data_IF_873390944179
#
_entry.id   IF_873390944179
#
_cell.length_a   1.000
_cell.length_b   1.000
_cell.length_c   1.000
_cell.angle_alpha   90.00
_cell.angle_beta   90.00
_cell.angle_gamma   90.00
#
_symmetry.space_group_name_H-M   'P 1'
#
loop_
_entity.id
_entity.type
_entity.pdbx_description
1 polymer ?
#
# COMPACT_ATOMS: atom_id res chain seq x y z
N UNK A 1 -9.94 -11.39 1.63
CA UNK A 1 -8.69 -12.44 1.40
C UNK A 1 -7.50 -11.35 1.22
N UNK A 2 -7.60 -10.36 1.38
CA UNK A 2 -6.17 -9.78 2.23
C UNK A 2 -5.30 -10.16 3.40
N UNK A 3 -6.71 -10.48 4.37
CA UNK A 3 -6.14 -11.03 6.01
C UNK A 3 -6.97 -12.01 6.31
N UNK A 4 -7.96 -11.65 7.44
CA UNK A 4 -8.87 -12.61 7.64
C UNK A 4 -10.42 -11.86 7.84
N UNK A 5 -11.67 -12.70 8.31
CA UNK A 5 -12.47 -11.88 8.68
C UNK A 5 -13.29 -10.71 9.80
N UNK A 6 -12.20 -10.96 10.76
CA UNK A 6 -11.81 -10.03 11.93
C UNK A 6 -11.63 -8.34 11.52
N UNK A 7 -11.03 -8.92 10.20
CA UNK A 7 -10.27 -7.61 9.67
C UNK A 7 -11.05 -6.82 8.68
N UNK A 8 -11.51 -7.49 8.37
CA UNK A 8 -12.80 -6.95 7.40
C UNK A 8 -13.83 -6.31 8.16
N UNK A 9 -14.25 -7.35 9.78
CA UNK A 9 -15.32 -6.59 10.45
C UNK A 9 -14.95 -4.67 11.15
N UNK A 10 -13.38 -5.05 11.24
CA UNK A 10 -12.99 -3.56 11.66
C UNK A 10 -13.24 -2.77 9.85
N UNK A 11 -12.87 -3.00 9.21
CA UNK A 11 -13.12 -2.13 7.92
C UNK A 11 -14.82 -1.44 8.14
N UNK A 12 -15.77 -2.12 8.47
CA UNK A 12 -16.80 -1.70 8.23
C UNK A 12 -17.42 -1.08 9.95
N UNK A 13 -17.15 -1.89 10.59
CA UNK A 13 -17.01 -0.83 11.84
C UNK A 13 -15.98 0.66 11.69
N UNK A 14 -15.47 0.59 10.99
CA UNK A 14 -14.76 2.04 10.86
C UNK A 14 -15.72 3.16 9.69
N UNK A 15 -16.14 1.97 9.32
CA UNK A 15 -17.17 3.11 8.22
C UNK A 15 -18.34 3.36 8.67
N UNK A 16 -19.04 3.04 9.79
CA UNK A 16 -20.17 2.92 10.84
C UNK A 16 -20.66 4.58 10.99
N UNK A 17 -19.39 5.30 12.14
CA UNK A 17 -19.39 6.51 12.24
C UNK A 17 -19.31 7.63 10.81
N UNK A 18 -18.51 7.14 9.60
CA UNK A 18 -19.24 8.19 8.32
C UNK A 18 -20.48 7.83 7.78
N UNK A 19 -20.88 6.52 7.61
CA UNK A 19 -22.03 6.39 7.30
C UNK A 19 -22.89 7.04 7.81
N UNK A 20 -23.08 6.93 9.19
CA UNK A 20 -24.11 8.15 10.11
C UNK A 20 -23.97 9.66 9.76
N UNK A 21 -22.78 9.84 10.26
CA UNK A 21 -22.28 11.44 9.45
C UNK A 21 -23.15 11.34 7.83
N UNK A 22 -22.32 10.96 7.14
CA UNK A 22 -23.13 11.33 5.76
C UNK A 22 -24.49 11.51 5.60
N UNK A 23 -25.45 10.40 6.50
CA UNK A 23 -26.86 10.78 6.42
C UNK A 23 -27.24 11.86 7.35
N UNK A 24 -26.61 12.05 8.11
CA UNK A 24 -26.85 13.76 9.26
C UNK A 24 -26.81 14.49 7.83
N UNK A 25 -25.63 14.09 6.99
CA UNK A 25 -25.63 15.67 6.01
C UNK A 25 -26.29 16.00 4.78
N UNK A 26 -27.23 14.53 4.81
CA UNK A 26 -28.26 14.52 3.67
C UNK A 26 -27.25 13.88 2.59
N UNK A 27 -26.53 13.18 2.52
CA UNK A 27 -25.33 12.56 1.59
C UNK A 27 -26.15 11.88 0.53
N UNK A 28 -27.47 11.10 1.16
CA UNK A 28 -28.45 10.38 -0.09
C UNK A 28 -28.19 11.12 -1.04
N UNK A 29 -28.86 12.19 -1.06
CA UNK A 29 -29.28 13.22 -2.51
C UNK A 29 -28.07 13.56 -2.93
N UNK A 30 -26.59 13.17 -2.19
CA UNK A 30 -25.28 13.51 -2.84
C UNK A 30 -24.89 11.75 -3.46
N UNK A 31 -25.66 10.64 -3.69
CA UNK A 31 -25.30 9.34 -3.30
C UNK A 31 -24.21 8.72 -2.49
N UNK A 32 -24.10 9.29 -1.32
CA UNK A 32 -23.50 8.76 -0.62
C UNK A 32 -21.91 8.98 -0.86
N UNK A 33 -21.86 9.98 -1.45
CA UNK A 33 -20.30 10.30 -2.27
C UNK A 33 -18.76 10.56 -0.81
N UNK A 34 -19.21 11.00 0.22
CA UNK A 34 -18.39 11.04 1.46
C UNK A 34 -18.25 10.05 2.14
N UNK A 35 -19.42 8.75 2.23
CA UNK A 35 -18.89 7.74 2.43
C UNK A 35 -18.03 6.68 1.56
N UNK A 36 -18.71 6.72 0.21
CA UNK A 36 -18.25 5.86 -1.28
C UNK A 36 -16.32 6.20 -1.27
N UNK A 37 -16.79 7.53 -1.00
CA UNK A 37 -14.93 7.59 -1.61
C UNK A 37 -14.20 7.46 -0.09
N UNK A 38 -14.61 7.45 1.22
CA UNK A 38 -13.95 6.61 2.37
C UNK A 38 -13.82 5.46 2.39
N UNK A 39 -14.67 4.81 1.91
CA UNK A 39 -14.71 3.09 2.04
C UNK A 39 -14.08 3.07 0.93
N UNK A 40 -13.24 3.41 -0.01
CA UNK A 40 -13.00 3.41 -1.61
C UNK A 40 -11.17 3.51 -0.90
N UNK A 41 -10.88 4.48 0.01
CA UNK A 41 -9.59 4.62 0.24
C UNK A 41 -9.16 4.34 1.47
N UNK A 42 -10.36 3.69 2.26
CA UNK A 42 -10.15 3.36 3.44
C UNK A 42 -9.75 1.30 3.35
N UNK A 43 -10.50 1.03 2.19
CA UNK A 43 -9.85 -0.19 1.68
C UNK A 43 -8.58 -0.04 1.33
N UNK A 44 -7.91 0.73 0.12
CA UNK A 44 -6.74 0.91 -0.41
C UNK A 44 -5.47 1.04 0.80
N UNK A 45 -6.15 1.95 1.76
CA UNK A 45 -4.93 1.96 3.33
C UNK A 45 -4.68 0.42 3.86
N UNK A 46 -6.30 -0.34 4.19
CA UNK A 46 -6.46 -1.25 4.83
C UNK A 46 -5.48 -2.48 4.02
N UNK A 47 -5.43 -2.58 2.96
CA UNK A 47 -4.66 -3.30 2.07
C UNK A 47 -3.61 -3.44 1.79
N UNK A 48 -2.47 -2.15 2.11
CA UNK A 48 -1.82 -1.91 1.82
C UNK A 48 -0.64 -2.98 1.48
N UNK A 49 0.56 -2.81 0.23
CA UNK A 49 1.27 -3.84 0.37
C UNK A 49 2.03 -3.99 1.10
N UNK A 50 2.88 -5.01 1.82
CA UNK A 50 3.97 -5.55 2.55
C UNK A 50 5.02 -6.93 1.74
N UNK A 51 5.83 -6.94 2.18
CA UNK A 51 7.00 -7.88 2.15
C UNK A 51 6.10 -9.66 1.89
N UNK A 52 4.95 -9.17 2.81
CA UNK A 52 4.37 -10.78 3.36
C UNK A 52 3.06 -10.81 2.38
N UNK A 53 2.69 -9.84 2.28
CA UNK A 53 1.56 -9.86 0.91
C UNK A 53 2.28 -10.13 -0.14
N UNK A 54 3.47 -9.43 -1.19
CA UNK A 54 3.96 -10.02 -2.10
C UNK A 54 4.48 -11.44 -1.90
N UNK A 55 5.41 -11.88 -0.69
CA UNK A 55 5.74 -13.43 -0.63
C UNK A 55 4.18 -14.19 -0.93
N UNK A 56 3.05 -13.75 -0.76
CA UNK A 56 1.77 -14.57 -0.29
C UNK A 56 1.04 -14.63 -2.14
N UNK A 57 1.43 -13.40 -2.81
CA UNK A 57 0.84 -13.54 -4.14
C UNK A 57 1.55 -14.23 -5.29
N UNK A 58 3.24 -14.07 -4.86
CA UNK A 58 3.93 -14.38 -5.41
C UNK A 58 4.03 -16.43 -5.67
N UNK A 59 3.38 -16.90 -4.17
CA UNK A 59 3.04 -18.30 -4.00
C UNK A 59 2.16 -18.42 -4.72
N UNK A 60 1.24 -17.79 -5.11
CA UNK A 60 0.23 -18.77 -5.65
C UNK A 60 -0.29 -19.40 -6.92
N UNK A 61 -0.79 -20.48 -6.79
CA UNK A 61 -1.15 -21.40 -8.09
C UNK A 61 -1.27 -20.82 -9.41
N UNK A 62 -2.79 -19.48 -8.72
CA UNK A 62 -2.93 -18.98 -10.25
C UNK A 62 -2.14 -18.41 -10.81
N UNK A 63 -0.76 -18.14 -10.19
CA UNK A 63 0.04 -17.29 -10.80
C UNK A 63 0.89 -17.59 -11.51
N UNK A 64 1.30 -18.98 -11.23
CA UNK A 64 2.08 -19.88 -12.01
C UNK A 64 1.70 -20.36 -13.38
N UNK A 65 0.68 -20.71 -13.54
CA UNK A 65 -0.70 -20.99 -14.30
C UNK A 65 -0.80 -19.50 -15.66
N UNK A 66 -1.08 -18.46 -14.63
CA UNK A 66 -0.51 -17.32 -15.52
C UNK A 66 0.55 -16.98 -16.16
N UNK A 67 1.69 -16.94 -15.49
CA UNK A 67 2.60 -16.79 -16.07
C UNK A 67 3.64 -17.98 -17.01
N UNK A 68 2.75 -19.38 -17.24
CA UNK A 68 3.10 -20.25 -18.19
C UNK A 68 1.90 -19.85 -19.66
N UNK A 69 0.96 -19.15 -19.13
CA UNK A 69 -0.16 -18.91 -20.42
C UNK A 69 0.92 -18.13 -21.17
N UNK A 70 1.45 -16.72 -19.98
CA UNK A 70 2.07 -15.37 -20.79
C UNK A 70 3.47 -15.75 -21.42
N UNK A 71 4.13 -16.76 -21.26
CA UNK A 71 5.30 -17.23 -22.05
C UNK A 71 4.62 -18.76 -23.07
N UNK A 72 3.52 -18.59 -23.39
CA UNK A 72 2.71 -19.75 -24.32
C UNK A 72 3.90 -21.38 -24.48
N UNK A 73 4.12 -21.55 -22.92
CA UNK A 73 5.22 -23.15 -22.27
C UNK A 73 4.12 -23.94 -22.86
N UNK A 74 4.75 -25.04 -23.57
CA UNK A 74 3.98 -26.33 -23.83
C UNK A 74 3.55 -27.10 -22.26
N UNK A 75 2.57 -27.91 -22.36
CA UNK A 75 2.77 -29.06 -21.74
C UNK A 75 4.11 -29.87 -21.07
N UNK A 76 4.91 -30.14 -19.62
CA UNK A 76 5.87 -30.22 -19.27
C UNK A 76 7.08 -29.55 -19.81
N UNK A 77 6.86 -28.73 -20.22
CA UNK A 77 8.16 -27.54 -20.09
C UNK A 77 8.64 -26.62 -18.88
N UNK A 78 9.70 -26.87 -18.34
CA UNK A 78 10.05 -25.97 -17.27
C UNK A 78 10.07 -24.63 -17.35
N UNK A 79 9.67 -23.71 -16.59
CA UNK A 79 9.25 -22.50 -16.85
C UNK A 79 10.31 -22.14 -15.19
N UNK A 80 11.03 -21.39 -15.41
CA UNK A 80 12.15 -21.02 -14.69
C UNK A 80 11.64 -19.71 -14.32
N UNK A 81 11.32 -18.84 -12.74
CA UNK A 81 10.97 -17.86 -12.91
C UNK A 81 11.67 -17.06 -11.97
N UNK A 82 12.54 -15.79 -11.72
CA UNK A 82 13.06 -15.36 -11.04
C UNK A 82 12.52 -13.95 -10.43
N UNK A 83 12.24 -14.05 -9.11
CA UNK A 83 11.70 -12.68 -8.89
C UNK A 83 13.01 -11.83 -7.98
N UNK A 84 12.89 -10.72 -8.28
CA UNK A 84 14.06 -9.77 -7.64
C UNK A 84 12.99 -8.77 -6.95
N UNK A 85 13.73 -8.71 -5.77
CA UNK A 85 13.38 -8.13 -4.46
C UNK A 85 14.54 -6.81 -4.17
N UNK A 86 14.38 -6.24 -3.78
CA UNK A 86 15.38 -4.48 -2.71
C UNK A 86 13.78 -4.58 -1.77
N UNK A 87 14.00 -5.23 -0.70
CA UNK A 87 13.40 -4.49 -0.05
C UNK A 87 14.78 -3.58 1.00
N UNK A 88 14.02 -2.40 1.49
CA UNK A 88 14.85 -1.55 2.40
C UNK A 88 14.28 -1.67 3.36
N UNK A 89 14.98 -1.21 4.31
CA UNK A 89 15.28 -1.51 5.83
C UNK A 89 13.85 -0.82 7.04
N UNK A 90 12.93 -0.14 6.00
CA UNK A 90 11.71 -0.21 6.38
C UNK A 90 11.06 -1.20 6.29
N UNK A 91 10.90 -1.81 5.06
CA UNK A 91 10.08 -2.74 4.41
C UNK A 91 10.28 -3.68 4.83
N UNK A 92 11.61 -4.61 5.97
CA UNK A 92 12.24 -5.48 6.52
C UNK A 92 11.84 -5.15 8.19
N UNK A 93 12.01 -3.69 8.76
CA UNK A 93 11.21 -3.67 10.28
C UNK A 93 9.92 -3.50 10.00
N UNK A 94 9.64 -3.60 9.51
CA UNK A 94 7.99 -3.55 8.84
C UNK A 94 7.28 -5.04 9.33
N UNK A 95 7.75 -5.64 8.86
CA UNK A 95 7.28 -7.54 9.25
C UNK A 95 7.93 -7.60 10.53
N UNK A 96 8.59 -7.11 11.00
CA UNK A 96 9.15 -7.23 12.77
C UNK A 96 8.31 -6.86 13.85
N UNK A 97 7.98 -7.43 14.56
CA UNK A 97 7.41 -6.77 16.30
C UNK A 97 8.47 -5.77 16.39
N UNK A 98 7.67 -4.40 17.03
CA UNK A 98 8.47 -3.34 17.48
C UNK A 98 9.33 -2.96 17.93
N UNK A 99 10.08 -4.04 19.02
CA UNK A 99 11.23 -4.28 19.33
C UNK A 99 12.44 -4.84 19.12
N UNK A 100 12.40 -5.66 17.94
CA UNK A 100 13.09 -6.08 16.90
C UNK A 100 13.06 -4.98 15.63
N UNK A 101 11.90 -4.31 15.53
CA UNK A 101 12.19 -3.25 14.11
C UNK A 101 13.03 -1.88 14.88
N UNK A 102 12.59 -1.27 16.23
CA UNK A 102 13.67 -0.35 16.71
C UNK A 102 15.28 -0.91 16.75
N UNK A 103 15.34 -2.06 17.23
CA UNK A 103 17.07 -2.38 16.99
C UNK A 103 17.43 -2.42 15.65
N UNK A 104 16.63 -2.75 14.33
CA UNK A 104 17.31 -2.79 13.41
C UNK A 104 17.20 -1.33 12.50
N UNK A 105 16.63 -0.84 13.08
CA UNK A 105 16.37 0.84 12.78
C UNK A 105 17.42 1.69 13.55
N UNK A 106 17.73 1.40 14.60
CA UNK A 106 18.70 1.89 15.69
C UNK A 106 20.23 1.15 15.01
N UNK A 107 20.49 0.44 14.54
CA UNK A 107 21.35 -0.03 14.26
C UNK A 107 22.03 0.57 12.71
N UNK A 108 20.76 0.33 11.60
CA UNK A 108 20.98 1.10 10.57
C UNK A 108 21.09 2.60 10.58
N UNK A 109 21.09 3.40 11.17
CA UNK A 109 21.21 4.29 12.07
C UNK A 109 22.79 4.73 12.30
N UNK A 110 22.86 4.08 13.31
CA UNK A 110 24.17 3.70 13.38
C UNK A 110 25.59 3.79 12.74
N UNK A 111 25.13 2.89 12.22
CA UNK A 111 25.97 2.40 10.77
C UNK A 111 25.98 3.54 9.55
N UNK A 112 25.49 4.54 9.32
CA UNK A 112 25.51 5.59 8.33
C UNK A 112 24.72 5.40 7.03
N UNK A 113 23.83 3.79 7.61
CA UNK A 113 23.25 3.20 6.08
C UNK A 113 21.74 3.76 6.01
N UNK A 114 21.33 4.63 6.85
CA UNK A 114 20.33 5.54 6.47
C UNK A 114 18.98 5.02 6.13
N UNK A 115 18.36 5.20 5.50
CA UNK A 115 16.86 4.38 4.70
C UNK A 115 17.28 3.98 3.35
N UNK A 116 18.43 4.22 3.46
CA UNK A 116 18.98 3.85 1.52
C UNK A 116 19.68 2.23 1.35
N UNK A 117 19.63 1.59 2.63
CA UNK A 117 20.31 -0.03 2.45
C UNK A 117 18.99 -0.95 1.81
N UNK A 118 19.24 -0.88 0.65
CA UNK A 118 18.40 -1.65 -0.08
C UNK A 118 19.60 -3.05 -0.08
N UNK A 119 18.44 -4.12 0.14
CA UNK A 119 18.79 -5.93 0.28
C UNK A 119 18.77 -6.33 -1.49
N UNK A 120 19.46 -6.37 -2.11
CA UNK A 120 18.73 -7.10 -3.87
C UNK A 120 18.99 -8.63 -3.48
N UNK A 121 17.96 -8.94 -3.32
CA UNK A 121 17.63 -10.56 -3.14
C UNK A 121 16.82 -10.88 -4.59
N UNK A 122 17.77 -12.05 -5.16
CA UNK A 122 17.01 -12.86 -6.33
C UNK A 122 16.44 -14.18 -6.23
N UNK A 123 15.15 -14.56 -5.73
CA UNK A 123 15.03 -15.68 -5.61
C UNK A 123 13.99 -16.31 -7.02
N UNK A 124 14.56 -17.45 -6.96
CA UNK A 124 13.94 -18.64 -7.69
C UNK A 124 12.75 -19.41 -7.43
N UNK A 125 11.52 -18.63 -7.62
CA UNK A 125 9.99 -19.20 -6.78
C UNK A 125 9.62 -20.76 -7.85
N UNK A 126 10.71 -20.71 -9.10
CA UNK A 126 10.41 -22.57 -9.67
C UNK A 126 11.02 -23.41 -9.08
N UNK A 127 12.05 -23.33 -7.80
CA UNK A 127 13.09 -23.86 -7.23
C UNK A 127 12.04 -24.42 -5.52
N UNK A 128 12.63 -25.59 -5.39
CA UNK A 128 11.78 -25.65 -3.98
C UNK A 128 12.68 -24.96 -2.85
N UNK A 129 13.57 -24.27 -3.10
CA UNK A 129 14.10 -23.39 -2.18
C UNK A 129 13.69 -22.48 -2.23
N UNK A 130 13.34 -21.86 -3.34
CA UNK A 130 12.67 -20.58 -3.45
C UNK A 130 11.88 -19.96 -2.98
N UNK A 131 10.73 -21.41 -3.54
CA UNK A 131 9.14 -21.38 -3.20
C UNK A 131 9.02 -21.65 -1.65
N UNK A 132 9.73 -22.16 -0.71
CA UNK A 132 9.73 -22.63 0.26
C UNK A 132 9.94 -21.22 1.22
N UNK A 133 10.93 -20.61 0.99
CA UNK A 133 11.23 -19.45 1.45
C UNK A 133 9.82 -18.25 1.29
N UNK A 134 9.43 -17.83 0.33
CA UNK A 134 8.09 -16.98 0.15
C UNK A 134 7.07 -17.35 0.78
N UNK A 135 6.68 -18.70 0.60
CA UNK A 135 5.54 -19.37 1.24
C UNK A 135 5.87 -19.25 2.77
N UNK A 136 6.93 -19.69 3.40
CA UNK A 136 6.82 -19.14 4.61
C UNK A 136 6.86 -18.31 5.25
N UNK A 137 7.30 -16.87 4.19
CA UNK A 137 7.38 -16.00 4.87
C UNK A 137 5.73 -15.22 4.50
N UNK A 138 5.24 -15.82 3.42
CA UNK A 138 3.75 -15.43 2.93
C UNK A 138 2.54 -15.72 4.62
N UNK A 139 3.04 -16.69 5.57
CA UNK A 139 2.59 -17.81 6.54
C UNK A 139 3.22 -16.23 7.57
N UNK A 140 4.01 -16.07 7.29
CA UNK A 140 3.98 -14.97 8.83
C UNK A 140 2.87 -13.66 8.80
N UNK A 141 1.90 -13.78 7.80
CA UNK A 141 1.14 -12.61 7.67
C UNK A 141 0.28 -13.00 9.07
N UNK A 142 0.28 -14.15 9.78
CA UNK A 142 -0.84 -14.08 10.84
C UNK A 142 -0.16 -12.72 11.71
N UNK A 143 1.23 -13.08 11.88
CA UNK A 143 2.27 -11.79 13.07
C UNK A 143 1.79 -10.41 12.12
N UNK A 144 1.22 -10.17 11.26
CA UNK A 144 1.14 -8.79 10.87
C UNK A 144 0.64 -7.50 11.36
N UNK A 145 -0.29 -7.92 12.29
CA UNK A 145 -0.79 -7.01 13.29
C UNK A 145 0.02 -6.45 14.34
N UNK A 146 0.98 -7.68 14.62
CA UNK A 146 2.04 -7.10 15.82
C UNK A 146 3.38 -6.23 14.95
N UNK A 147 3.28 -6.20 13.71
CA UNK A 147 4.27 -6.01 13.08
C UNK A 147 4.25 -4.15 13.54
N UNK A 148 5.07 -3.30 13.21
CA UNK A 148 5.87 -1.97 13.89
C UNK A 148 5.24 -1.10 12.57
N UNK A 149 5.15 -1.46 11.12
CA UNK A 149 4.50 -0.65 10.31
C UNK A 149 2.97 -1.15 10.45
N UNK A 150 2.42 -2.34 10.67
CA UNK A 150 0.96 -2.29 10.80
C UNK A 150 0.65 -1.09 11.65
N UNK A 151 1.00 -1.42 13.09
CA UNK A 151 0.44 -0.13 14.45
C UNK A 151 0.72 1.52 13.65
N UNK A 152 2.06 1.94 12.58
CA UNK A 152 1.96 2.86 12.51
C UNK A 152 0.85 3.32 11.52
N UNK A 153 0.22 2.68 10.27
CA UNK A 153 -0.64 2.50 9.37
C UNK A 153 -2.29 2.82 10.16
N UNK A 154 -2.19 1.77 10.96
CA UNK A 154 -3.35 1.57 12.36
C UNK A 154 -3.77 3.67 12.27
N UNK A 155 -3.02 4.05 13.06
CA UNK A 155 -2.89 4.92 13.53
C UNK A 155 -2.94 6.17 12.76
N UNK A 156 -2.74 6.40 11.33
CA UNK A 156 -2.46 6.99 10.65
C UNK A 156 -4.08 7.20 9.92
N UNK A 157 -4.63 5.69 9.60
CA UNK A 157 -5.74 5.53 9.39
C UNK A 157 -6.85 6.26 10.23
N UNK A 158 -6.84 6.00 11.66
CA UNK A 158 -7.60 6.82 12.50
C UNK A 158 -7.48 8.55 12.40
N UNK A 159 -6.33 8.65 12.35
CA UNK A 159 -6.06 10.49 12.41
C UNK A 159 -7.17 10.63 11.12
N UNK A 160 -6.86 10.01 10.08
CA UNK A 160 -7.43 10.40 8.37
C UNK A 160 -8.90 10.31 8.78
N UNK A 161 -9.66 9.20 9.41
CA UNK A 161 -10.90 8.88 9.88
C UNK A 161 -11.62 10.37 10.46
N UNK A 162 -10.92 10.45 11.50
CA UNK A 162 -11.35 11.87 12.17
C UNK A 162 -11.14 12.96 11.49
N UNK A 163 -10.08 13.35 10.52
CA UNK A 163 -9.97 14.59 9.86
C UNK A 163 -11.00 14.21 8.86
N UNK A 164 -11.64 13.65 8.06
CA UNK A 164 -12.48 13.57 7.49
C UNK A 164 -13.85 14.15 7.91
N UNK A 165 -14.10 13.24 9.59
CA UNK A 165 -15.48 13.72 9.67
C UNK A 165 -15.64 15.12 10.13
N UNK A 166 -14.33 15.94 10.99
CA UNK A 166 -14.56 17.27 11.77
C UNK A 166 -14.46 18.00 10.30
N UNK A 167 -13.93 17.63 9.02
CA UNK A 167 -13.89 18.25 7.28
C UNK A 167 -15.73 18.31 7.11
N UNK A 168 -15.92 17.36 7.30
CA UNK A 168 -17.73 17.24 6.69
C UNK A 168 -18.48 17.83 7.33
N UNK A 169 -18.31 17.96 8.83
CA UNK A 169 -18.83 18.44 10.01
C UNK A 169 -18.72 20.29 9.44
N UNK A 170 -17.83 20.43 8.85
CA UNK A 170 -17.82 22.52 8.63
C UNK A 170 -18.74 22.46 7.40
N UNK A 171 -17.97 21.71 6.22
CA UNK A 171 -18.68 21.36 4.90
C UNK A 171 -18.37 20.10 4.15
N UNK A 172 -19.37 19.37 3.51
CA UNK A 172 -19.50 18.34 3.37
C UNK A 172 -18.72 18.30 2.12
N UNK A 173 -18.41 18.55 1.20
CA UNK A 173 -17.35 19.22 0.21
C UNK A 173 -16.08 18.88 0.82
N UNK A 174 -16.11 19.92 2.14
CA UNK A 174 -14.70 20.14 2.41
C UNK A 174 -13.83 18.48 3.19
N UNK A 175 -15.15 17.28 3.87
CA UNK A 175 -14.85 16.45 4.13
C UNK A 175 -14.31 15.38 3.21
N UNK A 176 -15.18 15.51 1.43
CA UNK A 176 -14.86 14.84 0.55
C UNK A 176 -13.32 15.04 0.60
N UNK A 177 -12.65 16.35 -0.17
CA UNK A 177 -11.25 16.63 -0.70
C UNK A 177 -10.38 15.68 0.84
N UNK A 178 -10.41 15.92 1.36
CA UNK A 178 -9.63 15.61 2.86
C UNK A 178 -9.59 13.87 3.03
N UNK A 179 -10.99 13.22 2.04
CA UNK A 179 -11.19 11.66 1.73
C UNK A 179 -10.43 11.45 0.89
N UNK A 180 -10.02 12.53 -0.26
CA UNK A 180 -9.34 12.50 -1.36
C UNK A 180 -7.97 12.49 -1.30
N UNK A 181 -7.25 13.48 -0.15
CA UNK A 181 -6.42 13.43 0.12
C UNK A 181 -5.41 11.78 0.09
N UNK A 182 -5.95 10.84 0.72
CA UNK A 182 -5.50 9.44 0.88
C UNK A 182 -4.98 8.83 -0.32
N UNK A 183 -5.21 9.72 -1.91
CA UNK A 183 -4.77 9.25 -3.16
C UNK A 183 -3.32 9.86 -2.90
N UNK A 184 -2.91 10.50 -1.80
CA UNK A 184 -1.54 10.72 -2.22
C UNK A 184 -0.59 9.79 -1.23
N UNK A 185 -1.34 9.02 -0.98
CA UNK A 185 -0.62 7.65 0.29
C UNK A 185 -0.59 6.72 -0.84
N UNK A 186 0.25 6.17 -1.37
CA UNK A 186 0.59 5.19 -2.67
C UNK A 186 1.84 4.75 -2.67
N UNK A 187 1.76 3.85 -3.40
CA UNK A 187 3.14 3.04 -4.14
C UNK A 187 4.22 2.18 -2.78
N UNK A 188 5.49 2.05 -2.84
CA UNK A 188 6.22 1.70 -2.06
C UNK A 188 7.33 2.21 -1.64
N UNK A 189 8.06 1.98 -0.47
CA UNK A 189 9.47 2.45 -0.36
C UNK A 189 9.19 3.90 -0.53
N UNK A 190 10.02 4.77 -1.13
CA UNK A 190 10.24 5.99 -1.19
C UNK A 190 9.09 6.95 -1.94
N UNK A 191 8.28 6.67 -3.05
CA UNK A 191 7.02 6.49 -3.20
C UNK A 191 6.07 6.94 -2.07
N UNK A 192 5.86 5.51 -1.46
CA UNK A 192 5.41 5.86 -0.57
C UNK A 192 5.46 6.73 0.63
N UNK A 193 6.97 6.57 1.44
CA UNK A 193 7.41 7.94 2.06
C UNK A 193 6.89 9.26 1.36
N UNK A 194 7.26 9.85 0.14
CA UNK A 194 7.16 10.99 -0.33
C UNK A 194 5.85 11.38 -0.03
N UNK A 195 4.69 10.94 -0.88
CA UNK A 195 3.17 10.35 -0.67
C UNK A 195 2.88 10.88 0.60
N UNK A 196 2.94 9.92 1.90
CA UNK A 196 2.83 10.47 3.39
C UNK A 196 3.00 11.44 3.57
N UNK A 197 4.68 11.89 3.45
CA UNK A 197 5.19 13.33 3.71
C UNK A 197 4.02 14.31 3.29
N UNK A 198 3.55 14.50 1.89
CA UNK A 198 3.24 15.32 1.29
C UNK A 198 1.29 15.27 1.94
N UNK A 199 1.00 14.27 1.98
CA UNK A 199 -0.26 14.36 2.89
C UNK A 199 -0.43 15.03 4.45
N UNK A 200 1.25 14.62 4.77
CA UNK A 200 1.24 15.20 6.49
C UNK A 200 1.50 17.29 6.29
N UNK A 201 2.13 17.36 5.04
CA UNK A 201 2.10 18.57 5.13
C UNK A 201 0.88 19.75 4.74
N UNK A 202 0.21 18.49 3.25
CA UNK A 202 -1.36 19.32 3.67
C UNK A 202 -1.99 19.24 4.97
N UNK A 203 -1.92 18.30 5.57
CA UNK A 203 -3.13 17.88 7.20
C UNK A 203 -2.17 19.54 7.76
N UNK A 204 -1.39 19.34 8.24
CA UNK A 204 -0.33 20.52 8.92
C UNK A 204 -0.80 21.98 8.53
N UNK A 205 -0.77 22.21 7.09
CA UNK A 205 -0.32 23.54 6.72
C UNK A 205 -1.84 23.99 6.37
N UNK A 206 -2.79 23.65 5.81
CA UNK A 206 -4.16 23.30 5.06
C UNK A 206 -5.31 23.13 6.10
N UNK A 207 -5.48 21.45 6.34
CA UNK A 207 -6.70 21.58 7.20
C UNK A 207 -6.21 21.46 8.72
N UNK A 208 -5.58 21.32 8.95
CA UNK A 208 -5.48 21.45 10.47
C UNK A 208 -5.85 22.54 10.71
N UNK A 209 -5.05 23.65 10.76
CA UNK A 209 -5.15 25.54 10.52
C UNK A 209 -6.91 25.99 10.19
N UNK A 210 -7.75 25.20 8.96
CA UNK A 210 -8.93 25.32 8.63
C UNK A 210 -9.66 24.66 9.80
N UNK A 211 -9.61 23.65 10.22
CA UNK A 211 -10.34 23.06 11.22
C UNK A 211 -10.33 23.70 12.46
N UNK A 212 -9.39 24.30 13.21
CA UNK A 212 -9.03 24.83 14.34
C UNK A 212 -9.77 26.22 14.18
N UNK A 213 -9.88 26.87 13.07
CA UNK A 213 -10.14 28.26 12.83
C UNK A 213 -11.97 28.09 12.24
N UNK A 214 -12.68 26.73 12.09
CA UNK A 214 -13.76 26.07 11.69
C UNK A 214 -14.20 26.94 9.75
N UNK A 215 -13.25 26.98 9.39
CA UNK A 215 -13.52 26.83 7.89
C UNK A 215 -13.47 26.14 7.27
N UNK A 216 -14.77 26.40 5.76
CA UNK A 216 -14.24 25.43 4.81
C UNK A 216 -13.06 26.11 3.86
N UNK A 217 -12.16 24.64 3.79
CA UNK A 217 -11.06 25.10 3.42
C UNK A 217 -10.92 24.03 1.68
N UNK A 218 -11.92 23.52 1.55
CA UNK A 218 -12.20 22.78 0.26
C UNK A 218 -10.96 22.78 -0.61
N UNK A 219 -11.38 23.97 -1.23
CA UNK A 219 -10.75 24.71 -2.60
C UNK A 219 -9.06 25.16 -2.30
N UNK A 220 -8.34 24.81 -1.28
CA UNK A 220 -6.77 24.99 -0.69
C UNK A 220 -6.74 23.57 -0.49
N UNK A 221 -7.43 22.61 -0.04
CA UNK A 221 -7.38 21.32 0.36
C UNK A 221 -7.09 20.83 -1.05
N UNK A 222 -7.96 20.73 -2.32
CA UNK A 222 -7.96 20.22 -3.68
C UNK A 222 -6.57 21.15 -4.50
N UNK A 223 -5.93 22.23 -4.57
CA UNK A 223 -5.63 22.61 -5.10
C UNK A 223 -4.07 22.06 -4.26
N UNK A 224 -3.92 22.02 -3.25
CA UNK A 224 -2.71 21.67 -2.61
C UNK A 224 -2.77 19.98 -2.59
N UNK A 225 -3.61 19.10 -2.92
CA UNK A 225 -3.92 17.81 -3.79
C UNK A 225 -2.75 17.89 -5.09
N UNK A 226 -3.86 18.71 -5.58
CA UNK A 226 -3.88 18.77 -7.17
C UNK A 226 -2.23 18.74 -7.38
N UNK A 227 -1.69 20.27 -6.87
CA UNK A 227 -0.30 20.57 -7.33
C UNK A 227 0.71 19.48 -6.82
N UNK A 228 0.14 18.54 -5.62
CA UNK A 228 1.56 17.67 -5.72
C UNK A 228 1.21 16.09 -6.49
N UNK A 229 -0.16 15.87 -7.10
CA UNK A 229 -0.57 15.01 -8.21
C UNK A 229 0.31 15.26 -9.14
N UNK A 230 0.27 16.53 -9.59
CA UNK A 230 1.27 16.87 -11.11
C UNK A 230 2.74 17.30 -10.47
N UNK A 231 3.30 17.19 -9.70
CA UNK A 231 4.34 17.10 -9.46
C UNK A 231 5.07 16.00 -9.42
N UNK A 232 4.46 14.31 -9.13
CA UNK A 232 4.62 13.01 -9.61
C UNK A 232 4.90 12.81 -10.57
N UNK A 233 5.99 12.38 -11.75
CA UNK A 233 5.94 11.78 -12.91
C UNK A 233 5.10 10.95 -12.97
N UNK A 234 4.53 10.89 -14.50
CA UNK A 234 3.77 9.44 -15.10
C UNK A 234 4.15 8.60 -14.72
N UNK A 235 4.74 7.67 -15.22
CA UNK A 235 6.00 7.25 -14.56
C UNK A 235 5.52 5.98 -13.39
N UNK A 236 5.04 6.77 -12.54
CA UNK A 236 4.34 6.04 -10.95
C UNK A 236 3.09 5.56 -10.97
N UNK A 237 1.73 6.44 -12.24
CA UNK A 237 0.84 6.88 -11.95
C UNK A 237 -0.22 5.55 -12.12
N UNK A 238 0.61 4.21 -12.82
CA UNK A 238 -0.15 3.48 -13.28
C UNK A 238 -1.28 3.17 -11.72
N UNK A 239 -2.30 3.09 -12.22
CA UNK A 239 -3.73 2.95 -11.20
C UNK A 239 -3.76 1.20 -10.34
N UNK A 240 -4.26 1.60 -9.16
CA UNK A 240 -3.81 0.16 -8.50
C UNK A 240 -4.41 -1.43 -8.91
N UNK A 241 -4.97 -1.14 -10.49
CA UNK A 241 -5.64 -2.32 -11.27
C UNK A 241 -4.60 -2.50 -12.07
N UNK A 242 -3.59 -1.52 -12.53
CA UNK A 242 -2.22 -1.95 -13.28
C UNK A 242 -1.03 -2.40 -12.19
N UNK A 243 -0.97 -1.68 -11.15
CA UNK A 243 0.05 -1.98 -10.12
C UNK A 243 -0.54 -3.96 -9.85
N UNK A 244 -1.13 -4.19 -9.86
CA UNK A 244 -1.31 -5.31 -9.69
C UNK A 244 -0.74 -6.22 -11.29
N UNK A 245 -0.37 -5.25 -11.84
CA UNK A 245 -0.33 -6.35 -13.42
C UNK A 245 1.54 -5.92 -13.77
N UNK A 246 2.03 -4.70 -12.71
CA UNK A 246 3.18 -4.15 -13.11
C UNK A 246 3.90 -3.51 -12.21
N UNK A 247 4.49 -4.93 -11.72
CA UNK A 247 5.67 -4.55 -10.37
C UNK A 247 6.99 -4.18 -11.30
N UNK A 248 6.98 -3.24 -11.88
CA UNK A 248 8.71 -2.98 -12.69
C UNK A 248 9.05 -4.29 -13.49
N UNK A 249 8.36 -4.71 -14.19
CA UNK A 249 8.75 -5.57 -15.32
C UNK A 249 9.31 -5.59 -16.16
N UNK A 250 10.70 -5.63 -15.63
CA UNK A 250 12.20 -6.29 -16.85
C UNK A 250 11.72 -7.25 -17.57
N UNK A 251 11.55 -7.08 -18.83
CA UNK A 251 11.50 -8.34 -19.86
C UNK A 251 11.68 -9.77 -19.10
N UNK A 252 11.02 -10.77 -19.40
CA UNK A 252 11.57 -12.22 -19.07
C UNK A 252 12.78 -12.51 -20.11
N UNK A 253 14.01 -12.82 -19.29
CA UNK A 253 15.24 -13.26 -20.38
C UNK A 253 14.65 -14.54 -20.81
N UNK A 254 14.37 -15.34 -21.77
CA UNK A 254 14.23 -16.54 -21.97
C UNK A 254 15.71 -17.31 -22.65
N UNK A 255 16.09 -17.72 -21.63
CA UNK A 255 17.58 -18.47 -21.49
C UNK A 255 17.53 -19.71 -22.08
N UNK A 256 17.21 -20.21 -23.97
CA UNK A 256 17.16 -21.23 -24.10
C UNK A 256 18.16 -21.62 -24.21
N UNK A 257 18.33 -22.72 -23.52
CA UNK A 257 19.44 -23.80 -22.95
C UNK A 257 19.62 -24.39 -24.74
N UNK A 258 20.66 -24.48 -25.20
CA UNK A 258 20.77 -25.17 -26.45
C UNK A 258 21.31 -26.94 -25.79
N UNK A 259 20.11 -27.66 -26.38
CA UNK A 259 20.48 -29.03 -26.26
C UNK A 259 21.37 -29.23 -26.37
N UNK A 260 22.97 -29.64 -26.22
CA UNK A 260 23.91 -30.48 -26.43
C UNK A 260 23.83 -31.74 -26.97
N UNK A 261 23.11 -32.27 -27.91
CA UNK A 261 23.28 -33.52 -28.86
C UNK A 261 24.26 -34.17 -28.65
N UNK A 262 24.26 -35.78 -28.05
CA UNK A 262 25.42 -36.41 -27.87
C UNK A 262 24.70 -37.02 -29.74
#
# INVERSE_FOLDING_TARGET
>A
DYQDTTYAQQFLTRLQPIAALDRRLNGQTLGFRLLNETARHLALRMSFEDLLRVADLKTRETRFDRVRREVNAKSGQPVVITEYFKPGIDELSGVLPPVLAQKLLTWAHSKGHGQNLNVGLHIKTSTISGFLLLWLAARLRRFRRSGHRYQQEQLNIEHWLVLVSRSAEIAYEFGLEVAECAKLIRGYSETYREGLENYQRIVAQVIEPALAAGIDARYATRAARQKVQASIPDGHGASAEQSALDPGFKPIVLTRRRSVAS
#
